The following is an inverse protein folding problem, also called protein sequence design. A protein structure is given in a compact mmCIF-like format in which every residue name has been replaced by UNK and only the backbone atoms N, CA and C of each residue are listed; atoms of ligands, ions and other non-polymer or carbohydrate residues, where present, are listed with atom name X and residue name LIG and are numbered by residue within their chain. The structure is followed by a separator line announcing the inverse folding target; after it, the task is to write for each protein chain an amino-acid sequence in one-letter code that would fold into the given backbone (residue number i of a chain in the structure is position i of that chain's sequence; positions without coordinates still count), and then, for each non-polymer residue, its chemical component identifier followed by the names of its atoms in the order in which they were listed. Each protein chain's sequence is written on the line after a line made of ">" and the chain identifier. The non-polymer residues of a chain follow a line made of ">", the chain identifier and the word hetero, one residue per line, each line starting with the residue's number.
data_IF_473683926564
#
_entry.id   IF_473683926564
#
_cell.length_a   1.000
_cell.length_b   1.000
_cell.length_c   1.000
_cell.angle_alpha   90.00
_cell.angle_beta   90.00
_cell.angle_gamma   90.00
#
_symmetry.space_group_name_H-M   'P 1'
#
loop_
_entity.id
_entity.type
_entity.pdbx_description
1 polymer ?
#
# COMPACT_ATOMS: atom_id res chain seq x y z
N UNK A 1 -1.14 4.68 -5.09
CA UNK A 1 -0.16 4.54 -6.11
C UNK A 1 1.04 3.20 -6.11
N UNK A 2 1.52 2.31 -6.97
CA UNK A 2 1.99 1.65 -7.06
C UNK A 2 3.50 1.71 -7.71
N UNK A 3 4.05 1.54 -7.36
CA UNK A 3 5.79 1.46 -7.83
C UNK A 3 6.57 0.43 -8.01
N UNK A 4 7.35 -0.03 -8.48
CA UNK A 4 8.22 -1.22 -8.81
C UNK A 4 7.50 -2.24 -8.83
N UNK A 5 7.76 -3.54 -7.92
CA UNK A 5 7.29 -4.29 -7.81
C UNK A 5 5.82 -4.75 -7.63
N UNK A 6 5.54 -3.76 -6.70
CA UNK A 6 3.99 -3.75 -6.50
C UNK A 6 2.96 -3.58 -7.69
N UNK A 7 3.49 -2.86 -9.27
CA UNK A 7 2.77 -2.59 -9.70
C UNK A 7 2.00 -3.90 -10.60
N UNK A 8 2.21 -5.28 -10.40
CA UNK A 8 1.72 -6.50 -10.60
C UNK A 8 0.49 -6.43 -9.72
N UNK A 9 0.53 -5.55 -8.80
CA UNK A 9 -0.97 -5.55 -8.17
C UNK A 9 -2.09 -5.29 -8.83
N UNK A 10 -2.05 -4.35 -9.49
CA UNK A 10 -2.93 -3.70 -10.51
C UNK A 10 -2.77 -3.45 -11.93
N UNK A 11 -3.37 -3.31 -13.08
CA UNK A 11 -3.19 -3.18 -13.94
C UNK A 11 -3.02 -1.80 -14.61
N UNK A 12 -3.86 -0.45 -13.62
CA UNK A 12 -3.56 0.67 -13.55
C UNK A 12 -2.25 1.58 -12.72
N UNK A 13 -1.71 0.35 -12.22
CA UNK A 13 -0.66 0.95 -10.69
C UNK A 13 -1.75 1.75 -10.24
N UNK A 14 -2.78 1.21 -9.49
CA UNK A 14 -3.40 2.12 -8.62
C UNK A 14 -4.31 1.34 -8.59
N UNK A 15 -4.57 0.88 -6.82
CA UNK A 15 -5.42 0.63 -5.88
C UNK A 15 -6.67 1.60 -4.96
N UNK A 16 -7.74 1.19 -5.58
CA UNK A 16 -8.61 2.36 -4.37
C UNK A 16 -8.95 1.61 -3.27
N UNK A 17 -9.45 2.26 -1.95
CA UNK A 17 -10.35 1.47 -0.84
C UNK A 17 -10.75 2.76 -0.60
N UNK A 18 -11.68 2.08 0.15
CA UNK A 18 -12.78 2.56 1.36
C UNK A 18 -12.51 2.79 2.60
N UNK A 19 -11.70 3.58 3.04
CA UNK A 19 -11.36 3.56 4.48
C UNK A 19 -12.23 4.71 5.71
N UNK A 20 -12.28 4.17 6.93
CA UNK A 20 -12.44 5.12 8.01
C UNK A 20 -11.71 6.44 8.11
N UNK A 21 -12.42 7.59 8.73
CA UNK A 21 -11.92 8.92 8.90
C UNK A 21 -10.85 8.39 10.08
N UNK A 22 -9.73 9.21 9.60
CA UNK A 22 -9.03 8.87 10.81
C UNK A 22 -8.35 7.38 10.93
N UNK A 23 -8.28 6.63 9.90
CA UNK A 23 -7.69 5.40 9.17
C UNK A 23 -6.04 5.59 9.38
N UNK A 24 -5.22 4.59 9.83
CA UNK A 24 -3.54 5.18 9.64
C UNK A 24 -3.44 4.18 8.18
N UNK A 25 -1.94 4.48 8.07
CA UNK A 25 -1.13 4.10 7.29
C UNK A 25 -1.37 2.30 7.24
N UNK A 26 -0.64 1.89 8.83
CA UNK A 26 -1.22 0.47 9.18
C UNK A 26 -2.83 -0.34 8.36
N UNK A 27 -4.08 0.94 8.59
CA UNK A 27 -4.98 0.36 8.29
C UNK A 27 -4.86 0.00 6.71
N UNK A 28 -4.08 1.02 5.89
CA UNK A 28 -3.79 0.64 4.47
C UNK A 28 -3.58 -0.36 3.93
N UNK A 29 -2.29 -0.85 4.84
CA UNK A 29 -1.03 -1.81 4.84
C UNK A 29 -1.87 -3.20 4.62
N UNK A 30 -2.84 -3.03 5.94
CA UNK A 30 -4.01 -4.27 6.08
C UNK A 30 -4.53 -4.59 5.42
N UNK A 31 -5.77 -3.46 4.64
CA UNK A 31 -5.96 -3.69 4.05
C UNK A 31 -5.24 -3.91 2.38
N UNK A 32 -4.48 -3.55 2.10
CA UNK A 32 -3.77 -3.76 0.60
C UNK A 32 -3.32 -5.65 1.00
N UNK A 33 -2.94 -6.32 1.66
CA UNK A 33 -2.66 -7.68 2.45
C UNK A 33 -4.12 -8.27 2.08
N UNK A 34 -5.05 -7.84 2.68
CA UNK A 34 -6.66 -8.46 2.27
C UNK A 34 -6.78 -8.92 0.75
N UNK A 35 -6.97 -7.09 0.57
CA UNK A 35 -6.81 -7.33 -1.43
C UNK A 35 -6.13 -8.35 -2.00
N UNK A 36 -4.96 -8.99 -1.78
CA UNK A 36 -4.33 -9.99 -2.04
C UNK A 36 -4.42 -10.93 -1.85
N UNK A 37 -4.55 -11.64 -0.49
CA UNK A 37 -5.59 -12.52 -0.30
C UNK A 37 -6.29 -12.89 -1.42
N UNK A 38 -7.35 -11.95 -1.85
CA UNK A 38 -8.69 -12.52 -2.23
C UNK A 38 -7.91 -12.16 -3.93
N UNK A 39 -7.29 -11.62 -4.13
CA UNK A 39 -7.73 -11.47 -5.59
C UNK A 39 -5.97 -12.57 -6.47
N UNK A 40 -5.27 -13.12 -5.22
CA UNK A 40 -4.31 -13.70 -5.75
C UNK A 40 -3.71 -14.80 -5.21
N UNK A 41 -4.77 -15.32 -4.29
CA UNK A 41 -4.83 -16.79 -3.44
C UNK A 41 -3.65 -16.20 -2.66
N UNK A 42 -3.74 -15.51 -2.15
CA UNK A 42 -2.38 -15.65 -0.87
C UNK A 42 -1.21 -15.83 -1.11
N UNK A 43 -0.77 -14.82 -2.15
CA UNK A 43 0.57 -15.13 -3.04
C UNK A 43 1.22 -14.81 -1.67
N UNK A 44 2.53 -15.36 -1.05
CA UNK A 44 3.55 -15.31 -0.38
C UNK A 44 4.16 -13.43 -0.29
N UNK A 45 4.98 -13.80 -1.79
CA UNK A 45 5.98 -12.72 -1.89
C UNK A 45 4.72 -11.34 -2.20
N UNK A 46 3.89 -11.42 -2.34
CA UNK A 46 3.47 -10.01 -2.51
C UNK A 46 2.86 -9.48 -1.40
N UNK A 47 2.27 -10.03 -0.25
CA UNK A 47 2.27 -10.22 1.15
C UNK A 47 3.74 -9.39 1.50
N UNK A 48 5.01 -10.08 1.57
CA UNK A 48 6.06 -9.72 1.43
C UNK A 48 6.54 -8.37 1.43
N UNK A 49 5.94 -8.18 -0.19
CA UNK A 49 6.11 -6.58 -1.14
C UNK A 49 5.66 -5.72 0.25
N UNK A 50 4.11 -5.95 0.27
CA UNK A 50 3.51 -5.26 1.03
C UNK A 50 3.88 -4.52 2.68
N UNK A 51 4.59 -5.64 3.62
CA UNK A 51 4.78 -5.90 4.51
C UNK A 51 6.48 -4.43 4.89
N UNK A 52 7.12 -4.86 4.07
CA UNK A 52 8.31 -3.93 3.59
C UNK A 52 7.80 -3.22 2.61
N UNK A 53 7.20 -2.26 2.65
CA UNK A 53 7.44 -0.92 1.51
C UNK A 53 6.93 -0.08 2.62
N UNK A 54 7.41 1.08 1.93
CA UNK A 54 7.37 2.26 2.51
C UNK A 54 6.23 3.11 1.42
N UNK A 55 5.84 3.82 2.53
CA UNK A 55 4.62 4.39 2.05
C UNK A 55 4.62 6.20 2.04
N UNK A 56 3.93 6.36 0.89
CA UNK A 56 4.39 8.33 1.00
C UNK A 56 3.15 8.79 0.61
N UNK A 57 3.37 9.88 1.45
CA UNK A 57 1.59 11.15 1.14
C UNK A 57 1.65 11.46 0.17
N UNK A 58 0.74 12.48 -0.25
CA UNK A 58 0.34 12.65 -1.18
C UNK A 58 1.45 13.97 -1.59
N UNK A 59 1.91 14.38 -0.41
CA UNK A 59 3.05 15.60 -0.73
C UNK A 59 4.62 15.03 -0.46
N UNK A 60 4.43 14.24 -0.99
CA UNK A 60 5.41 13.13 -1.42
C UNK A 60 6.50 13.02 -0.08
N UNK A 61 6.10 13.02 1.13
CA UNK A 61 6.52 12.40 2.19
C UNK A 61 6.52 11.19 2.82
N UNK A 62 7.30 10.34 3.01
CA UNK A 62 7.35 9.02 3.49
C UNK A 62 6.65 9.57 4.90
N UNK A 63 6.12 8.33 5.40
CA UNK A 63 5.25 8.51 6.43
C UNK A 63 5.16 7.32 7.51
N UNK A 64 5.27 7.10 8.71
CA UNK A 64 5.51 6.23 9.46
C UNK A 64 3.83 5.32 9.34
N UNK A 65 3.60 4.42 10.11
CA UNK A 65 2.20 3.02 10.06
C UNK A 65 1.17 4.33 11.03
N UNK A 66 1.99 5.23 11.35
CA UNK A 66 1.13 5.63 12.71
C UNK A 66 0.51 7.20 11.90
N UNK A 67 0.77 7.36 10.68
CA UNK A 67 -0.25 8.32 9.97
C UNK A 67 -1.27 8.16 9.98
N UNK A 68 -2.12 9.18 10.21
CA UNK A 68 -3.63 9.30 10.22
C UNK A 68 -3.91 9.98 9.15
N UNK A 69 -5.01 9.13 7.90
CA UNK A 69 -5.70 9.84 6.78
C UNK A 69 -7.00 10.67 6.79
N UNK A 70 -6.61 12.00 7.13
CA UNK A 70 -8.05 12.62 7.31
C UNK A 70 -9.03 13.08 6.32
N UNK A 71 -8.48 12.91 4.99
CA UNK A 71 -9.10 13.28 3.60
C UNK A 71 -9.13 12.16 2.88
N UNK A 72 -9.40 12.12 1.45
CA UNK A 72 -9.79 11.50 0.00
C UNK A 72 -7.98 12.11 -0.75
N UNK A 73 -6.94 10.86 -0.12
CA UNK A 73 -5.45 11.16 -0.55
C UNK A 73 -5.14 10.06 -1.19
N UNK A 74 -4.06 10.56 -2.20
CA UNK A 74 -3.19 9.28 -2.80
C UNK A 74 -1.88 8.85 -2.09
N UNK A 75 -2.17 7.57 -1.85
CA UNK A 75 -0.56 7.57 -1.02
C UNK A 75 -0.01 6.93 -2.08
N UNK A 76 1.88 6.63 -2.23
CA UNK A 76 1.95 6.04 -2.97
C UNK A 76 2.93 4.69 -2.17
N UNK A 77 3.19 3.81 -2.84
CA UNK A 77 3.71 2.20 -2.08
C UNK A 77 4.81 2.27 -2.44
N UNK A 78 6.16 2.30 -1.71
CA UNK A 78 7.35 2.08 -2.63
C UNK A 78 7.94 0.64 -1.97
N UNK A 79 8.35 -0.34 -2.74
CA UNK A 79 8.62 -1.20 -2.47
C UNK A 79 10.21 -1.29 -2.10
N UNK A 80 10.65 -1.97 -1.35
CA UNK A 80 12.23 -2.28 -1.07
C UNK A 80 13.15 -2.55 -2.86
N UNK A 81 14.14 -1.52 -3.03
CA UNK A 81 14.95 -1.90 -3.97
C UNK A 81 15.84 -3.06 -3.92
N UNK A 82 16.09 -3.73 -4.82
CA UNK A 82 16.61 -4.70 -4.59
C UNK A 82 15.89 -6.55 -4.52
N UNK A 83 14.76 -6.02 -4.56
CA UNK A 83 14.05 -7.39 -4.36
C UNK A 83 13.90 -8.06 -2.83
N UNK A 84 14.25 -7.26 -2.06
CA UNK A 84 14.89 -7.31 -0.45
C UNK A 84 14.10 -8.89 0.08
#
# INVERSE_FOLDING_TARGET
>A
ELFGASREFSKNNLIEFEIKNDATIKDIRDEMINYLEINFDGNKNFKKIVESSAFCSENNNIVSDNYKITKNEKIAIIPPIGGG
#
